data_IF_883995890404
#
_entry.id   IF_883995890404
#
_cell.length_a   1.000
_cell.length_b   1.000
_cell.length_c   1.000
_cell.angle_alpha   90.00
_cell.angle_beta   90.00
_cell.angle_gamma   90.00
#
_symmetry.space_group_name_H-M   'P 1'
#
loop_
_entity.id
_entity.type
_entity.pdbx_description
1 polymer ?
#
# COMPACT_ATOMS: atom_id res chain seq x y z
N UNK A 1 -1.43 -13.55 4.07
CA UNK A 1 -1.94 -14.37 3.27
C UNK A 1 -3.76 -14.85 3.99
N UNK A 2 -4.70 -14.42 3.69
CA UNK A 2 -6.12 -14.50 4.47
C UNK A 2 -6.48 -15.97 4.28
N UNK A 3 -5.51 -16.82 3.41
CA UNK A 3 -5.93 -18.31 2.91
C UNK A 3 -5.47 -19.63 3.64
N UNK A 4 -3.80 -18.67 4.45
CA UNK A 4 -3.22 -19.91 5.23
C UNK A 4 -3.88 -19.49 6.82
N UNK A 5 -4.71 -20.93 7.31
CA UNK A 5 -4.77 -21.02 8.78
C UNK A 5 -3.74 -21.07 9.78
N UNK A 6 -2.85 -21.28 9.98
CA UNK A 6 -1.69 -20.97 10.74
C UNK A 6 -0.61 -19.80 9.68
N UNK A 7 -0.20 -18.74 10.09
CA UNK A 7 0.65 -18.01 9.73
C UNK A 7 0.51 -16.54 8.66
N UNK A 8 0.85 -16.16 8.03
CA UNK A 8 0.08 -15.13 7.15
C UNK A 8 -0.80 -14.13 7.83
N UNK A 9 -1.55 -14.29 8.30
CA UNK A 9 -2.27 -12.99 8.64
C UNK A 9 -2.30 -12.60 9.82
N UNK A 10 -2.32 -13.83 10.94
CA UNK A 10 -1.68 -14.06 12.25
C UNK A 10 -0.67 -13.11 12.41
N UNK A 11 0.69 -13.55 11.85
CA UNK A 11 1.94 -12.22 12.06
C UNK A 11 1.41 -11.07 11.54
N UNK A 12 0.90 -10.95 10.34
CA UNK A 12 0.54 -9.32 9.67
C UNK A 12 0.00 -8.96 11.14
N UNK A 13 -0.86 -9.08 11.54
CA UNK A 13 -1.89 -8.55 12.73
C UNK A 13 -1.35 -8.30 14.27
N UNK A 14 -0.32 -8.94 13.97
CA UNK A 14 0.51 -8.71 15.69
C UNK A 14 1.79 -7.70 15.24
N UNK A 15 1.83 -6.63 16.03
CA UNK A 15 3.37 -6.10 16.28
C UNK A 15 4.61 -7.02 16.55
N UNK A 16 4.63 -7.85 17.87
CA UNK A 16 5.22 -8.83 17.68
C UNK A 16 5.91 -9.42 16.98
N UNK A 17 5.32 -10.17 15.87
CA UNK A 17 4.77 -11.12 15.21
C UNK A 17 5.20 -10.44 14.17
N UNK A 18 5.74 -9.53 13.23
CA UNK A 18 5.31 -8.87 12.30
C UNK A 18 7.15 -8.23 12.64
N UNK A 19 7.57 -7.99 13.58
CA UNK A 19 9.40 -7.88 13.99
C UNK A 19 9.79 -9.01 13.95
N UNK A 20 9.37 -9.93 14.98
CA UNK A 20 9.69 -11.36 14.84
C UNK A 20 9.98 -11.98 13.33
N UNK A 21 9.29 -12.23 12.60
CA UNK A 21 9.32 -12.55 11.33
C UNK A 21 10.56 -11.68 10.89
N UNK A 22 10.16 -10.44 10.46
CA UNK A 22 11.63 -9.57 9.82
C UNK A 22 12.74 -9.76 10.27
N UNK A 23 13.01 -9.72 11.77
CA UNK A 23 14.29 -10.01 12.23
C UNK A 23 14.33 -11.40 12.05
N UNK A 24 13.77 -12.34 12.29
CA UNK A 24 14.37 -13.89 11.60
C UNK A 24 14.72 -13.92 10.24
N UNK A 25 13.97 -13.54 9.44
CA UNK A 25 14.51 -13.51 7.98
C UNK A 25 16.21 -12.42 8.25
N UNK A 26 15.92 -11.67 8.46
CA UNK A 26 17.29 -10.76 8.62
C UNK A 26 18.53 -11.26 9.20
N UNK A 27 18.58 -12.32 10.02
CA UNK A 27 19.74 -12.81 10.78
C UNK A 27 20.06 -13.92 9.52
N UNK A 28 19.56 -14.43 8.73
CA UNK A 28 19.65 -15.57 7.54
C UNK A 28 19.54 -15.01 6.25
N UNK A 29 20.02 -14.11 6.02
CA UNK A 29 19.81 -13.12 4.18
C UNK A 29 20.46 -11.81 4.88
N UNK A 30 21.57 -11.41 4.06
CA UNK A 30 21.71 -10.12 3.45
C UNK A 30 20.99 -9.67 1.87
N UNK A 31 20.27 -10.13 1.51
CA UNK A 31 19.10 -9.39 0.75
C UNK A 31 18.28 -8.45 0.66
N UNK A 32 17.70 -7.34 0.01
CA UNK A 32 16.84 -6.98 0.54
C UNK A 32 15.38 -7.62 0.75
N UNK A 33 15.15 -7.17 2.24
CA UNK A 33 13.60 -7.52 2.98
C UNK A 33 12.79 -6.27 2.58
N UNK A 34 11.65 -6.78 2.25
CA UNK A 34 10.48 -5.94 1.71
C UNK A 34 9.05 -6.55 2.51
N UNK A 35 9.03 -6.22 3.68
CA UNK A 35 7.70 -7.30 4.24
C UNK A 35 6.28 -6.43 3.62
N UNK A 36 5.47 -7.09 3.37
CA UNK A 36 3.75 -6.81 2.55
C UNK A 36 3.09 -6.46 3.26
N UNK A 37 2.79 -5.75 4.43
CA UNK A 37 1.97 -5.33 5.29
C UNK A 37 0.37 -5.25 4.82
N UNK A 38 -0.41 -5.75 6.11
CA UNK A 38 -2.21 -6.51 5.23
C UNK A 38 -2.34 -4.88 5.79
N UNK A 39 -3.77 -4.60 5.27
CA UNK A 39 -4.25 -3.42 5.68
C UNK A 39 -5.46 -3.75 6.93
N UNK A 40 -5.58 -4.86 7.16
CA UNK A 40 -6.71 -5.24 8.05
C UNK A 40 -5.95 -5.33 9.54
N UNK A 41 -5.59 -3.84 9.87
CA UNK A 41 -4.93 -3.49 11.00
C UNK A 41 -6.16 -1.98 11.18
N UNK A 42 -5.69 -1.31 12.63
CA UNK A 42 -6.23 -0.24 12.85
C UNK A 42 -5.06 0.59 12.86
N UNK A 43 -3.93 0.92 12.77
CA UNK A 43 -3.02 1.60 12.90
C UNK A 43 -1.77 0.78 12.00
N UNK A 44 -1.66 1.01 10.78
CA UNK A 44 -0.59 -0.07 9.87
C UNK A 44 0.84 1.02 10.11
N UNK A 45 0.80 2.21 10.44
CA UNK A 45 2.03 3.14 10.69
C UNK A 45 3.04 2.07 11.84
N UNK A 46 2.24 1.72 12.62
CA UNK A 46 2.70 0.61 13.97
C UNK A 46 3.73 -0.44 13.25
N UNK A 47 3.02 -0.57 12.70
CA UNK A 47 3.45 -1.86 11.91
C UNK A 47 4.45 -1.82 10.82
N UNK A 48 4.49 -0.45 9.92
CA UNK A 48 5.52 -0.59 9.00
C UNK A 48 7.02 -0.36 10.01
N UNK A 49 6.76 0.90 11.13
CA UNK A 49 7.62 0.75 12.41
C UNK A 49 8.52 -0.73 12.87
N UNK A 50 7.39 -1.74 13.37
CA UNK A 50 7.90 -2.88 13.83
C UNK A 50 8.82 -3.87 12.93
N UNK A 51 8.47 -3.41 11.66
CA UNK A 51 9.38 -3.86 10.26
C UNK A 51 10.19 -3.39 10.49
N UNK A 52 10.68 -1.84 10.15
CA UNK A 52 11.65 -1.52 10.33
C UNK A 52 12.57 -1.46 11.41
N UNK A 53 12.15 -1.63 12.41
CA UNK A 53 12.56 -2.24 13.78
C UNK A 53 13.44 -3.61 13.36
N UNK A 54 12.58 -4.41 12.57
CA UNK A 54 13.05 -5.71 12.42
C UNK A 54 13.86 -5.77 11.88
N UNK A 55 14.79 -4.56 10.53
CA UNK A 55 15.47 -4.87 10.34
C UNK A 55 15.19 -5.11 8.47
N UNK A 56 14.25 -4.77 8.22
CA UNK A 56 13.44 -4.53 6.71
C UNK A 56 14.01 -3.45 6.03
N UNK A 57 14.49 -3.13 4.65
CA UNK A 57 14.76 -2.73 3.75
C UNK A 57 14.05 -1.57 3.38
N UNK A 58 12.45 -2.35 3.49
CA UNK A 58 11.62 -1.32 2.59
C UNK A 58 10.44 -1.67 3.34
N UNK A 59 9.22 -1.08 3.05
CA UNK A 59 8.05 -1.59 3.93
C UNK A 59 7.05 -1.70 2.21
N UNK A 60 6.42 -2.39 1.68
CA UNK A 60 5.42 -2.37 0.95
C UNK A 60 3.69 -2.36 1.42
N UNK A 61 2.71 -1.90 0.93
CA UNK A 61 1.27 -1.94 1.25
C UNK A 61 0.42 -1.07 0.39
N UNK A 62 -0.57 -1.94 0.05
CA UNK A 62 -1.11 -2.43 1.08
C UNK A 62 -1.60 -4.31 0.61
N UNK A 63 -1.93 -4.94 1.39
CA UNK A 63 -2.72 -6.28 1.04
C UNK A 63 -3.88 -6.21 0.45
N UNK A 64 -4.80 -7.15 0.05
CA UNK A 64 -6.25 -6.43 -0.32
C UNK A 64 -6.88 -6.87 1.74
N UNK A 65 -7.93 -6.26 1.28
CA UNK A 65 -9.00 -5.77 2.42
C UNK A 65 -9.68 -7.39 2.66
N UNK A 66 -10.17 -7.66 3.90
CA UNK A 66 -11.06 -8.52 4.13
C UNK A 66 -12.81 -8.17 3.79
N UNK A 67 -13.25 -8.84 2.82
CA UNK A 67 -14.62 -8.59 2.42
C UNK A 67 -15.05 -10.38 1.71
N UNK A 68 -16.91 -9.50 1.58
CA UNK A 68 -17.77 -10.66 1.60
C UNK A 68 -18.88 -10.13 0.29
N UNK A 69 -18.80 -10.87 -0.42
CA UNK A 69 -20.31 -10.41 -1.27
C UNK A 69 -21.21 -12.18 -1.29
N UNK A 70 -22.45 -11.56 -1.32
CA UNK A 70 -23.54 -12.18 -0.86
C UNK A 70 -24.68 -12.53 -2.57
N UNK A 71 -25.00 -13.12 -2.89
CA UNK A 71 -26.18 -13.68 -3.96
C UNK A 71 -27.42 -13.31 -3.32
N UNK A 72 -28.21 -12.56 -3.59
CA UNK A 72 -29.57 -12.31 -2.78
C UNK A 72 -30.50 -13.03 -2.77
N UNK A 73 -30.60 -13.76 -4.18
CA UNK A 73 -31.69 -14.43 -4.57
C UNK A 73 -31.61 -15.92 -3.95
N UNK A 74 -30.08 -16.25 -3.93
CA UNK A 74 -29.77 -17.70 -3.45
C UNK A 74 -29.25 -17.42 -1.73
N UNK A 75 -28.75 -16.43 -1.61
CA UNK A 75 -28.29 -15.97 0.01
C UNK A 75 -27.55 -16.76 0.33
N UNK A 76 -26.23 -17.09 -0.44
CA UNK A 76 -25.18 -17.98 -0.46
C UNK A 76 -23.97 -16.81 -0.80
N UNK A 77 -22.79 -17.26 0.07
CA UNK A 77 -21.83 -16.11 -0.18
C UNK A 77 -21.12 -17.04 -1.96
N UNK A 78 -21.23 -15.57 -2.57
CA UNK A 78 -20.50 -15.59 -4.16
C UNK A 78 -19.13 -15.90 -4.22
N UNK A 79 -18.56 -16.09 -3.10
CA UNK A 79 -17.17 -16.75 -2.81
C UNK A 79 -17.56 -18.16 -1.65
N UNK A 80 -16.36 -19.22 -2.45
CA UNK A 80 -16.67 -20.55 -1.88
C UNK A 80 -15.78 -20.48 -0.31
N UNK A 81 -14.83 -19.32 0.03
CA UNK A 81 -14.14 -19.28 0.93
C UNK A 81 -15.25 -18.31 1.87
N UNK A 82 -16.27 -18.67 1.67
CA UNK A 82 -17.43 -17.32 2.16
C UNK A 82 -16.65 -15.47 2.17
N UNK A 83 -15.72 -15.32 2.76
CA UNK A 83 -14.58 -14.34 2.51
C UNK A 83 -13.49 -14.11 1.76
N UNK A 84 -13.27 -13.08 1.09
CA UNK A 84 -12.30 -13.03 0.00
C UNK A 84 -11.11 -11.55 0.34
N UNK A 85 -10.51 -11.20 -0.96
CA UNK A 85 -9.76 -10.46 -0.94
C UNK A 85 -10.27 -9.59 -1.70
N UNK A 86 -10.58 -8.01 -1.12
CA UNK A 86 -11.27 -7.07 -2.01
C UNK A 86 -9.85 -6.20 -2.58
N UNK A 87 -9.83 -5.72 -4.06
CA UNK A 87 -8.83 -5.25 -4.13
C UNK A 87 -9.55 -4.44 -5.65
N UNK A 88 -8.47 -3.52 -6.27
CA UNK A 88 -8.99 -2.55 -7.17
C UNK A 88 -9.34 -1.03 -6.69
N UNK A 89 -9.73 -0.98 -7.81
CA UNK A 89 -10.04 0.91 -7.50
C UNK A 89 -10.71 0.96 -6.47
N UNK A 90 -11.87 0.54 -5.67
CA UNK A 90 -12.06 0.71 -4.63
C UNK A 90 -11.37 1.00 -3.29
N UNK A 91 -10.41 0.38 -3.36
CA UNK A 91 -9.51 0.39 -2.09
C UNK A 91 -8.74 1.64 -2.34
N UNK A 92 -8.01 1.86 -3.08
CA UNK A 92 -7.70 3.34 -3.59
C UNK A 92 -7.29 4.41 -2.40
N UNK A 93 -8.04 4.83 -2.16
CA UNK A 93 -8.20 6.07 -1.05
C UNK A 93 -7.72 5.80 0.01
N UNK A 94 -8.14 4.35 0.51
CA UNK A 94 -7.70 3.79 1.83
C UNK A 94 -6.13 3.83 2.02
N UNK A 95 -6.04 2.75 0.53
CA UNK A 95 -4.63 2.08 0.40
C UNK A 95 -3.39 3.89 0.42
N UNK A 96 -4.14 5.02 -0.25
CA UNK A 96 -3.07 6.29 -0.14
C UNK A 96 -3.13 6.91 1.03
N UNK A 97 -4.19 6.93 1.70
CA UNK A 97 -3.71 6.82 3.41
C UNK A 97 -2.96 6.60 3.89
N UNK A 98 -3.05 5.14 4.11
CA UNK A 98 -2.09 4.20 5.10
C UNK A 98 -0.75 4.65 4.56
N UNK A 99 -0.44 4.97 3.31
CA UNK A 99 1.31 4.75 2.35
C UNK A 99 1.29 6.42 3.36
N UNK A 100 0.52 7.57 3.51
CA UNK A 100 0.95 8.52 4.28
C UNK A 100 1.08 8.37 5.43
N UNK A 101 0.29 7.91 6.68
CA UNK A 101 0.56 7.29 7.58
C UNK A 101 2.08 6.74 8.02
N UNK A 102 2.18 6.31 6.98
CA UNK A 102 3.69 5.02 7.23
C UNK A 102 4.94 6.06 6.79
N UNK A 103 4.28 6.39 5.81
CA UNK A 103 5.78 7.70 5.34
C UNK A 103 6.09 8.56 6.99
N UNK A 104 5.31 9.13 7.61
CA UNK A 104 5.11 9.98 8.80
C UNK A 104 6.08 9.13 10.13
N UNK A 105 6.10 7.88 10.07
CA UNK A 105 6.61 6.68 10.78
C UNK A 105 7.77 6.13 10.76
N UNK A 106 8.18 6.15 9.44
CA UNK A 106 9.64 5.25 9.11
C UNK A 106 10.06 6.07 7.98
N UNK A 107 11.62 6.00 8.33
CA UNK A 107 12.63 6.41 7.20
C UNK A 107 12.67 5.58 6.04
N UNK A 108 12.49 4.33 5.94
CA UNK A 108 12.69 3.11 5.34
C UNK A 108 11.89 3.53 3.86
N UNK A 109 12.64 2.77 2.80
CA UNK A 109 11.23 3.24 1.16
C UNK A 109 10.47 2.81 1.63
N UNK A 110 9.09 3.12 0.75
CA UNK A 110 7.77 2.59 0.55
C UNK A 110 7.49 2.21 -0.63
N UNK A 111 7.04 1.00 -0.63
CA UNK A 111 6.51 0.64 -2.20
C UNK A 111 4.79 0.69 -1.86
N UNK A 112 3.92 1.29 -2.52
CA UNK A 112 2.52 2.07 -2.48
C UNK A 112 1.82 0.70 -3.45
N UNK A 113 0.47 0.25 -3.22
CA UNK A 113 0.49 -0.32 -4.23
C UNK A 113 -1.83 -0.62 -3.46
N UNK A 114 -2.45 -0.89 -4.29
CA UNK A 114 -3.99 -0.76 -4.35
C UNK A 114 -4.84 0.12 -5.19
N UNK A 115 -5.34 -0.77 -6.05
CA UNK A 115 -6.39 0.17 -6.67
C UNK A 115 -5.93 1.15 -7.71
N UNK A 116 -4.50 0.87 -8.14
CA UNK A 116 -4.08 1.62 -9.24
C UNK A 116 -4.36 1.39 -10.77
N UNK A 117 -5.02 2.04 -11.37
CA UNK A 117 -5.56 2.26 -12.77
C UNK A 117 -5.07 2.93 -13.84
N UNK A 118 -4.70 4.33 -13.45
CA UNK A 118 -4.24 5.52 -14.11
C UNK A 118 -2.76 6.31 -13.48
N UNK A 119 -2.59 6.81 -14.39
CA UNK A 119 -0.97 7.48 -14.29
C UNK A 119 -1.64 8.35 -12.88
N UNK A 120 -2.67 9.48 -12.35
CA UNK A 120 -2.82 9.90 -11.71
C UNK A 120 -2.60 9.22 -10.44
N UNK A 121 -3.03 7.70 -10.09
CA UNK A 121 -3.78 6.88 -8.82
C UNK A 121 -1.89 6.78 -8.65
N UNK A 122 -0.86 6.81 -9.78
CA UNK A 122 0.46 6.58 -9.42
C UNK A 122 1.32 8.13 -8.63
N UNK A 123 0.67 9.12 -9.21
CA UNK A 123 0.91 9.63 -8.97
C UNK A 123 0.50 10.21 -7.49
N UNK A 124 -0.36 10.22 -6.89
CA UNK A 124 -1.01 10.05 -5.76
C UNK A 124 -0.42 9.27 -4.89
N UNK A 125 -0.63 8.44 -5.51
CA UNK A 125 0.29 7.49 -3.65
C UNK A 125 1.92 7.97 -4.10
N UNK A 126 2.71 8.77 -5.08
CA UNK A 126 3.69 8.86 -5.08
C UNK A 126 4.15 10.26 -3.60
N UNK A 127 3.03 11.29 -4.22
CA UNK A 127 2.74 12.33 -3.23
C UNK A 127 2.62 12.29 -2.08
N UNK A 128 1.64 11.05 -1.60
CA UNK A 128 1.40 10.39 -0.44
C UNK A 128 2.60 10.13 0.44
N UNK A 129 3.93 9.66 -0.24
CA UNK A 129 5.25 9.68 0.23
C UNK A 129 5.78 8.00 -0.34
N UNK A 130 5.28 7.49 -1.02
CA UNK A 130 5.60 6.20 -1.75
C UNK A 130 6.88 6.64 -3.12
N UNK A 131 7.81 5.65 -2.57
CA UNK A 131 9.23 6.11 -3.68
C UNK A 131 8.95 5.12 -4.61
N UNK A 132 7.99 3.80 -4.98
CA UNK A 132 7.90 3.32 -6.28
C UNK A 132 5.98 2.64 -5.62
N UNK A 133 5.70 1.96 -6.63
CA UNK A 133 4.66 1.88 -6.68
C UNK A 133 4.20 -0.05 -7.46
N UNK A 134 3.37 -0.77 -7.06
CA UNK A 134 2.82 -2.19 -7.67
C UNK A 134 1.68 -1.79 -8.16
N UNK A 135 1.27 -2.16 -9.15
CA UNK A 135 0.17 -2.65 -10.29
C UNK A 135 -0.41 -3.81 -9.97
N UNK A 136 -1.54 -4.51 -9.37
CA UNK A 136 -1.85 -5.72 -9.05
C UNK A 136 -3.25 -5.96 -10.28
N UNK A 137 -4.59 -5.94 -9.74
CA UNK A 137 -5.42 -5.89 -10.55
C UNK A 137 -5.65 -5.48 -11.58
N UNK A 138 -5.43 -4.64 -11.67
CA UNK A 138 -4.98 -3.98 -13.50
C UNK A 138 -4.28 -4.51 -14.44
N UNK A 139 -3.40 -5.55 -14.07
CA UNK A 139 -2.97 -5.94 -14.80
C UNK A 139 -3.46 -7.62 -15.43
N UNK A 140 -4.71 -7.83 -15.08
CA UNK A 140 -5.78 -8.71 -15.41
C UNK A 140 -6.68 -7.81 -15.85
N UNK A 141 -6.91 -6.61 -16.13
CA UNK A 141 -7.80 -6.12 -16.52
C UNK A 141 -7.35 -5.37 -18.23
N UNK A 142 -5.97 -4.60 -17.98
CA UNK A 142 -5.82 -4.31 -19.17
C UNK A 142 -3.71 -4.86 -19.27
N UNK A 143 -3.72 -5.49 -19.60
CA UNK A 143 -2.01 -5.89 -19.90
C UNK A 143 -1.13 -5.25 -20.35
N UNK A 144 -1.34 -3.78 -20.66
CA UNK A 144 -0.87 -2.73 -21.40
C UNK A 144 -1.15 -1.65 -20.54
N UNK A 145 -1.09 -1.94 -19.23
CA UNK A 145 -1.27 -0.75 -18.39
C UNK A 145 -0.27 -0.27 -17.91
N UNK A 146 1.09 -0.77 -17.90
CA UNK A 146 2.20 -0.16 -17.22
C UNK A 146 2.57 0.72 -18.87
N UNK A 147 2.60 0.63 -20.00
CA UNK A 147 2.79 1.48 -21.00
C UNK A 147 1.91 2.95 -20.83
N UNK A 148 0.57 2.85 -20.51
CA UNK A 148 -0.62 3.29 -20.65
C UNK A 148 0.11 4.27 -19.15
N UNK A 149 0.27 3.92 -18.21
CA UNK A 149 0.81 4.35 -16.58
C UNK A 149 1.84 5.43 -17.01
N UNK A 150 2.85 5.06 -17.45
CA UNK A 150 4.43 5.27 -18.05
C UNK A 150 4.47 6.41 -19.03
N UNK A 151 3.62 6.55 -19.82
CA UNK A 151 3.33 7.74 -20.56
C UNK A 151 2.22 8.92 -19.96
N UNK A 152 1.66 8.73 -19.51
CA UNK A 152 0.84 9.45 -18.29
C UNK A 152 1.83 10.25 -17.34
N UNK A 153 2.70 9.43 -16.78
CA UNK A 153 3.61 10.23 -15.97
C UNK A 153 4.66 10.81 -16.55
N UNK A 154 4.74 10.40 -17.68
CA UNK A 154 5.66 11.64 -18.69
C UNK A 154 4.91 13.01 -19.12
N UNK A 155 3.60 12.83 -19.15
CA UNK A 155 2.93 13.74 -20.04
C UNK A 155 2.78 14.62 -18.61
N UNK A 156 2.60 14.00 -17.26
CA UNK A 156 2.42 14.70 -16.17
C UNK A 156 3.72 15.73 -15.76
N UNK A 157 4.33 15.51 -15.52
CA UNK A 157 6.61 15.86 -15.63
C UNK A 157 6.60 16.48 -16.31
N UNK A 158 6.21 16.19 -17.36
CA UNK A 158 6.46 17.54 -18.96
C UNK A 158 5.62 18.97 -18.35
N UNK A 159 4.35 18.82 -17.95
CA UNK A 159 3.22 19.74 -17.81
C UNK A 159 3.67 20.36 -16.73
N UNK A 160 4.00 19.85 -15.49
CA UNK A 160 4.89 20.77 -13.81
C UNK A 160 6.09 20.75 -14.19
N UNK A 161 6.73 20.76 -15.15
CA UNK A 161 8.24 20.65 -15.73
C UNK A 161 9.23 20.06 -14.68
N UNK A 162 8.51 18.86 -13.96
CA UNK A 162 9.04 17.84 -12.72
C UNK A 162 10.44 17.19 -13.55
N UNK A 163 11.77 17.55 -13.10
CA UNK A 163 12.94 16.73 -14.20
C UNK A 163 13.01 15.49 -13.74
N UNK A 164 12.75 14.91 -12.27
CA UNK A 164 13.34 13.58 -11.49
C UNK A 164 11.46 13.50 -10.73
N UNK A 165 11.48 12.12 -11.47
CA UNK A 165 10.09 11.55 -10.38
C UNK A 165 10.37 11.53 -9.26
N UNK A 166 11.32 11.13 -8.53
CA UNK A 166 11.34 11.13 -7.24
C UNK A 166 10.91 12.83 -6.35
N UNK A 167 11.27 13.50 -7.34
CA UNK A 167 10.83 15.13 -6.74
C UNK A 167 9.37 15.43 -6.41
N UNK A 168 8.41 14.39 -6.54
CA UNK A 168 7.28 14.75 -6.18
C UNK A 168 6.81 13.27 -4.78
N UNK A 169 7.75 12.87 -4.50
CA UNK A 169 7.39 11.65 -3.63
C UNK A 169 7.54 12.72 -2.10
N UNK A 170 6.17 12.71 -1.63
CA UNK A 170 6.06 13.21 -0.05
C UNK A 170 5.41 14.45 0.27
N UNK A 171 5.21 15.08 -1.20
CA UNK A 171 4.65 16.70 -1.49
C UNK A 171 3.48 16.55 -1.52
N UNK A 172 2.86 16.23 -0.46
CA UNK A 172 1.18 16.97 -0.34
C UNK A 172 1.09 17.85 0.59
N UNK A 173 0.46 19.19 -0.02
CA UNK A 173 0.54 20.02 0.41
C UNK A 173 -0.83 20.10 1.48
N UNK A 174 -0.53 20.04 3.07
CA UNK A 174 -1.50 20.14 4.38
C UNK A 174 -1.69 21.34 4.82
N UNK A 175 -0.80 22.11 4.29
CA UNK A 175 -0.79 23.61 4.86
C UNK A 175 -2.18 24.25 5.51
N UNK A 176 -3.18 23.94 4.15
CA UNK A 176 -5.02 24.55 3.96
C UNK A 176 -5.77 24.20 5.34
N UNK A 177 -4.90 22.97 5.65
CA UNK A 177 -5.66 22.20 7.21
C UNK A 177 -5.09 22.50 8.39
N UNK A 178 -4.06 22.58 8.51
CA UNK A 178 -3.40 22.78 9.61
C UNK A 178 -3.90 24.02 10.09
N UNK A 179 -4.22 25.44 9.58
CA UNK A 179 -5.02 26.62 10.11
C UNK A 179 -6.09 26.66 10.36
N UNK A 180 -6.69 26.02 9.09
CA UNK A 180 -8.36 25.17 10.39
C UNK A 180 -8.63 25.09 11.50
N UNK A 181 -7.48 23.72 12.07
CA UNK A 181 -7.51 23.41 13.10
C UNK A 181 -6.77 24.49 14.44
N UNK A 182 -5.89 25.11 13.75
CA UNK A 182 -5.67 26.20 14.80
C UNK A 182 -6.51 27.47 15.40
N UNK A 183 -7.48 27.32 14.41
CA UNK A 183 -8.47 28.81 14.36
C UNK A 183 -9.51 28.01 14.77
N UNK A 184 -10.16 26.70 15.53
CA UNK A 184 -11.22 26.01 16.44
C UNK A 184 -10.96 26.18 17.71
#
# INVERSE_FOLDING_TARGET
CPNIKEGGITFGCSLPGTHGVVSAVRKVTRLPIIPKLTPNVTDVASFAKAAEEGGADAVSLVNTFLAMAIDVHTRRPKLTNIVGGLSGPAIRPIAVRMVYECRRAVKIPIVGMGGIATADDVLEFMIAGANAVQVGTMNFVDPFIWTKLMDGIRAYMTTHKIARLQDVVGTVDTSAREKAWLST
#
